data_IF_890502615896
#
_entry.id   IF_890502615896
#
_cell.length_a   1.000
_cell.length_b   1.000
_cell.length_c   1.000
_cell.angle_alpha   90.00
_cell.angle_beta   90.00
_cell.angle_gamma   90.00
#
_symmetry.space_group_name_H-M   'P 1'
#
loop_
_entity.id
_entity.type
_entity.pdbx_description
1 polymer ?
#
# COMPACT_ATOMS: atom_id res chain seq x y z
N UNK A 1 -43.48 -39.35 -9.28
CA UNK A 1 -42.90 -38.49 -9.80
C UNK A 1 -41.92 -38.08 -8.80
N UNK A 2 -40.45 -38.34 -8.94
CA UNK A 2 -38.97 -38.59 -9.68
C UNK A 2 -38.67 -37.47 -9.05
N UNK A 3 -38.04 -38.54 -7.85
CA UNK A 3 -36.84 -37.77 -7.27
C UNK A 3 -35.57 -37.37 -8.26
N UNK A 4 -35.42 -35.81 -8.27
CA UNK A 4 -33.68 -35.45 -8.92
C UNK A 4 -32.50 -35.86 -8.00
N UNK A 5 -32.18 -36.66 -8.32
CA UNK A 5 -30.96 -37.00 -7.81
C UNK A 5 -29.89 -35.73 -7.72
N UNK A 6 -29.30 -35.16 -6.84
CA UNK A 6 -27.87 -34.10 -7.08
C UNK A 6 -26.62 -35.01 -6.83
N UNK A 7 -26.51 -34.62 -8.49
CA UNK A 7 -25.16 -35.46 -9.04
C UNK A 7 -24.13 -34.39 -8.24
N UNK A 8 -22.58 -35.20 -7.71
CA UNK A 8 -21.37 -34.47 -7.46
C UNK A 8 -20.55 -34.09 -8.57
N UNK A 9 -19.88 -32.39 -7.87
CA UNK A 9 -19.95 -31.83 -8.61
C UNK A 9 -18.41 -32.28 -9.57
N UNK A 10 -18.30 -33.13 -9.74
CA UNK A 10 -17.17 -33.72 -10.77
C UNK A 10 -17.00 -32.91 -12.52
N UNK A 11 -16.34 -32.02 -12.31
CA UNK A 11 -15.66 -31.45 -13.79
C UNK A 11 -16.50 -30.61 -14.43
N UNK A 12 -17.49 -29.65 -14.38
CA UNK A 12 -17.74 -28.50 -15.03
C UNK A 12 -16.66 -27.23 -16.14
N UNK A 13 -16.32 -27.75 -16.73
CA UNK A 13 -15.68 -26.72 -17.47
C UNK A 13 -16.24 -25.40 -17.66
N UNK A 14 -14.92 -24.52 -16.91
CA UNK A 14 -15.21 -22.48 -16.90
C UNK A 14 -15.28 -22.12 -18.10
N UNK A 15 -16.78 -21.80 -18.03
CA UNK A 15 -17.24 -21.48 -19.37
C UNK A 15 -16.93 -19.81 -19.64
N UNK A 16 -15.90 -19.51 -18.68
CA UNK A 16 -15.69 -17.93 -18.30
C UNK A 16 -14.30 -17.63 -18.92
N UNK A 17 -14.33 -16.07 -19.38
CA UNK A 17 -12.75 -15.44 -19.26
C UNK A 17 -12.26 -15.57 -17.76
N UNK A 18 -10.91 -16.16 -17.74
CA UNK A 18 -10.03 -16.02 -16.83
C UNK A 18 -9.96 -14.82 -15.97
N UNK A 19 -10.51 -14.48 -14.86
CA UNK A 19 -9.90 -13.26 -13.95
C UNK A 19 -8.77 -13.52 -13.45
N UNK A 20 -7.85 -12.17 -13.45
CA UNK A 20 -6.47 -12.12 -12.48
C UNK A 20 -6.40 -11.03 -11.52
N UNK A 21 -6.67 -10.99 -10.36
CA UNK A 21 -6.75 -10.07 -9.46
C UNK A 21 -4.82 -9.36 -9.75
N UNK A 22 -4.91 -8.05 -9.85
CA UNK A 22 -3.60 -7.31 -9.88
C UNK A 22 -3.16 -6.98 -8.91
N UNK A 23 -2.38 -7.44 -7.61
CA UNK A 23 -2.21 -6.72 -6.07
C UNK A 23 -0.97 -6.55 -6.05
N UNK A 24 -0.82 -4.97 -4.98
CA UNK A 24 0.43 -4.62 -4.70
C UNK A 24 0.11 -3.71 -3.26
N UNK A 25 1.98 -3.60 -2.69
CA UNK A 25 1.12 -2.53 -2.13
C UNK A 25 1.12 -1.05 -3.17
N UNK A 26 0.95 0.16 -2.73
CA UNK A 26 0.92 1.37 -3.29
C UNK A 26 2.25 1.46 -3.54
N UNK A 27 2.26 2.01 -4.91
CA UNK A 27 3.60 2.91 -5.44
C UNK A 27 5.06 1.62 -5.99
N UNK A 28 4.32 0.45 -5.97
CA UNK A 28 5.19 -0.72 -6.28
C UNK A 28 4.94 -1.04 -8.56
N UNK A 29 4.71 -0.07 -8.64
CA UNK A 29 4.80 -0.33 -9.91
C UNK A 29 3.58 -1.20 -10.77
N UNK A 30 2.64 -1.42 -9.62
CA UNK A 30 1.52 -2.14 -10.11
C UNK A 30 0.54 -1.59 -11.67
N UNK A 31 0.81 -0.02 -11.44
CA UNK A 31 -0.07 0.42 -13.01
C UNK A 31 0.31 0.44 -14.03
N UNK A 32 2.04 0.29 -13.49
CA UNK A 32 3.02 0.11 -15.07
C UNK A 32 2.80 -1.54 -15.55
N UNK A 33 2.79 -2.16 -14.85
CA UNK A 33 2.35 -3.68 -15.09
C UNK A 33 1.01 -4.03 -15.26
N UNK A 34 0.20 -3.27 -15.12
CA UNK A 34 -1.32 -3.09 -15.46
C UNK A 34 -1.61 -2.80 -17.04
N UNK A 35 -0.74 -1.79 -17.20
CA UNK A 35 -0.92 -0.77 -18.67
C UNK A 35 0.12 -1.85 -19.71
N UNK A 36 1.02 -2.44 -19.09
CA UNK A 36 1.70 -2.85 -20.16
C UNK A 36 1.35 -4.82 -20.67
N UNK A 37 0.45 -5.13 -20.25
CA UNK A 37 -0.29 -6.34 -20.15
C UNK A 37 -1.34 -6.12 -21.11
N UNK A 38 -2.18 -5.05 -20.46
CA UNK A 38 -3.24 -4.45 -21.12
C UNK A 38 -3.66 -3.85 -22.28
N UNK A 39 -2.74 -3.07 -22.58
CA UNK A 39 -3.02 -1.97 -23.80
C UNK A 39 -3.23 -0.62 -23.31
N UNK A 40 -4.68 -0.57 -24.49
CA UNK A 40 -5.11 0.65 -24.47
C UNK A 40 -6.73 0.08 -23.71
N UNK A 41 -7.09 -1.79 -24.07
CA UNK A 41 -7.96 -2.33 -23.46
C UNK A 41 -8.53 -2.04 -22.41
N UNK A 42 -8.51 -0.92 -21.74
CA UNK A 42 -9.46 -0.75 -20.26
C UNK A 42 -10.51 0.06 -20.06
N UNK A 43 -11.12 -0.17 -19.10
CA UNK A 43 -12.59 0.07 -18.89
C UNK A 43 -12.37 0.43 -17.03
N UNK A 44 -12.56 1.87 -16.13
CA UNK A 44 -12.85 2.33 -15.34
C UNK A 44 -14.30 1.93 -15.12
N UNK A 45 -14.67 1.86 -14.18
CA UNK A 45 -15.82 1.60 -14.06
C UNK A 45 -15.83 1.74 -11.78
N UNK A 46 -17.16 2.18 -10.86
CA UNK A 46 -16.93 2.12 -10.05
C UNK A 46 -17.54 0.57 -9.22
N UNK A 47 -16.85 -0.03 -8.28
CA UNK A 47 -17.48 -1.35 -7.37
C UNK A 47 -19.03 -0.49 -7.06
N UNK A 48 -19.71 -1.96 -7.08
CA UNK A 48 -20.80 -1.74 -6.59
C UNK A 48 -21.03 -1.34 -5.23
N UNK A 49 -22.27 -0.04 -5.54
CA UNK A 49 -22.88 0.87 -3.82
C UNK A 49 -21.59 1.73 -3.35
N UNK A 50 -20.74 1.96 -3.89
CA UNK A 50 -19.08 2.44 -3.68
C UNK A 50 -18.68 3.76 -4.50
N UNK A 51 -18.08 4.39 -3.96
CA UNK A 51 -17.53 5.20 -4.81
C UNK A 51 -16.32 5.46 -5.04
N UNK A 52 -15.45 3.92 -4.71
CA UNK A 52 -13.79 2.86 -5.17
C UNK A 52 -13.87 2.95 -6.99
N UNK A 53 -13.16 3.11 -7.29
CA UNK A 53 -12.93 2.74 -8.79
C UNK A 53 -12.37 1.32 -8.98
N UNK A 54 -13.16 0.82 -9.70
CA UNK A 54 -12.60 -0.54 -10.45
C UNK A 54 -11.61 -0.57 -11.47
N UNK A 55 -10.63 -0.65 -11.90
CA UNK A 55 -9.67 -1.00 -13.16
C UNK A 55 -9.91 -1.89 -13.74
N UNK A 56 -10.54 -2.19 -14.59
CA UNK A 56 -10.66 -3.49 -15.17
C UNK A 56 -9.71 -3.59 -16.58
N UNK A 57 -9.27 -4.45 -16.91
CA UNK A 57 -8.25 -4.13 -18.41
C UNK A 57 -8.11 -5.93 -18.68
N UNK A 58 -8.06 -6.10 -20.46
CA UNK A 58 -8.09 -7.55 -20.76
C UNK A 58 -6.70 -7.41 -21.82
N UNK A 59 -5.94 -8.79 -21.71
CA UNK A 59 -4.73 -8.69 -21.54
C UNK A 59 -5.02 -10.50 -22.79
N UNK A 60 -4.21 -10.31 -23.56
CA UNK A 60 -4.33 -11.18 -24.84
C UNK A 60 -2.87 -12.24 -24.18
N UNK A 61 -3.40 -13.26 -23.49
CA UNK A 61 -2.06 -14.63 -23.21
C UNK A 61 -2.45 -15.87 -23.87
N UNK A 62 -1.35 -16.36 -24.57
CA UNK A 62 -1.05 -17.15 -25.19
C UNK A 62 -2.33 -17.76 -26.18
N UNK A 63 -3.31 -17.06 -26.35
CA UNK A 63 -4.34 -17.48 -27.59
C UNK A 63 -5.33 -17.01 -26.93
N UNK A 64 -5.36 -17.08 -25.12
CA UNK A 64 -6.79 -16.85 -24.54
C UNK A 64 -7.02 -15.73 -24.03
N UNK A 65 -7.89 -15.10 -24.38
CA UNK A 65 -8.11 -13.63 -23.57
C UNK A 65 -8.58 -13.30 -22.23
N UNK A 66 -8.19 -12.75 -21.03
CA UNK A 66 -7.87 -13.11 -20.06
C UNK A 66 -8.31 -11.37 -19.50
N UNK A 67 -9.10 -11.28 -18.10
CA UNK A 67 -9.82 -10.09 -17.68
C UNK A 67 -8.68 -9.60 -16.63
N UNK A 68 -8.36 -8.70 -16.77
CA UNK A 68 -7.09 -8.48 -15.43
C UNK A 68 -7.81 -7.37 -14.52
N UNK A 69 -7.74 -7.29 -13.32
CA UNK A 69 -8.96 -6.53 -12.46
C UNK A 69 -7.59 -5.88 -11.68
N UNK A 70 -7.59 -4.84 -11.80
CA UNK A 70 -6.00 -3.52 -10.81
C UNK A 70 -7.04 -3.08 -9.72
N UNK A 71 -6.42 -3.61 -8.57
CA UNK A 71 -7.40 -3.38 -7.29
C UNK A 71 -6.32 -2.16 -6.75
N UNK A 72 -6.98 -1.45 -5.87
CA UNK A 72 -6.27 -0.10 -5.32
C UNK A 72 -5.19 -0.61 -4.39
N UNK A 73 -4.06 -0.05 -4.12
CA UNK A 73 -3.10 -0.95 -3.30
C UNK A 73 -3.27 -0.96 -1.77
N UNK A 74 -2.48 -2.25 -1.49
CA UNK A 74 -3.00 -2.90 -0.16
C UNK A 74 -1.99 -2.76 0.51
N UNK A 75 -1.98 -2.62 1.98
CA UNK A 75 -0.75 -2.66 2.69
C UNK A 75 -0.96 -4.21 3.74
N UNK A 76 -2.43 -4.86 3.74
CA UNK A 76 -2.52 -5.71 4.46
C UNK A 76 -3.77 -6.22 3.66
N UNK A 77 -4.08 -7.10 3.72
CA UNK A 77 -5.99 -7.82 3.59
C UNK A 77 -6.73 -6.95 4.53
N UNK A 78 -6.11 -7.28 5.66
CA UNK A 78 -7.07 -6.45 6.66
C UNK A 78 -6.64 -5.12 5.82
N UNK A 79 -8.04 -4.64 5.50
CA UNK A 79 -8.42 -3.13 5.40
C UNK A 79 -8.52 -1.86 6.67
N UNK A 80 -7.83 -0.76 6.82
CA UNK A 80 -8.02 0.17 7.57
C UNK A 80 -8.38 1.19 7.30
N UNK A 81 -8.66 1.27 6.07
CA UNK A 81 -10.00 1.98 4.91
C UNK A 81 -10.80 1.55 3.88
N UNK A 82 -12.05 2.37 3.40
CA UNK A 82 -13.00 1.67 2.93
C UNK A 82 -12.26 1.39 1.27
N UNK A 83 -11.29 1.81 1.04
CA UNK A 83 -10.77 2.01 -0.77
C UNK A 83 -9.93 0.39 -0.46
N UNK A 84 -9.39 -0.01 0.34
CA UNK A 84 -9.10 -1.20 1.01
C UNK A 84 -9.70 -2.27 1.29
N UNK A 85 -10.84 -2.14 1.38
CA UNK A 85 -12.06 -3.09 2.08
C UNK A 85 -12.38 -3.08 0.93
N UNK A 86 -12.85 -2.84 0.03
CA UNK A 86 -12.89 -3.03 -1.43
C UNK A 86 -12.21 -3.81 -2.13
N UNK A 87 -10.77 -3.35 -1.94
CA UNK A 87 -9.87 -4.19 -2.50
C UNK A 87 -9.59 -5.92 -2.24
N UNK A 88 -9.69 -5.81 -0.55
CA UNK A 88 -9.61 -6.94 0.20
C UNK A 88 -10.81 -7.46 -0.06
N UNK A 89 -11.68 -7.17 -0.25
CA UNK A 89 -12.95 -7.94 -0.81
C UNK A 89 -12.96 -8.36 -2.17
N UNK A 90 -12.60 -7.52 -3.03
CA UNK A 90 -12.59 -7.49 -4.35
C UNK A 90 -11.54 -9.08 -4.86
N UNK A 91 -10.57 -9.37 -3.83
CA UNK A 91 -9.55 -10.65 -4.13
C UNK A 91 -10.37 -11.82 -3.57
N UNK A 92 -11.18 -11.99 -2.04
CA UNK A 92 -11.55 -12.44 -1.85
C UNK A 92 -13.04 -13.04 -2.49
N UNK A 93 -13.51 -12.50 -3.39
CA UNK A 93 -14.26 -12.65 -4.54
C UNK A 93 -15.65 -12.35 -3.65
N UNK A 94 -15.75 -11.12 -2.95
CA UNK A 94 -17.28 -11.03 -2.36
C UNK A 94 -17.73 -9.88 -2.76
N UNK A 95 -17.03 -8.92 -3.39
CA UNK A 95 -17.72 -7.94 -4.11
C UNK A 95 -17.78 -7.91 -5.71
N UNK A 96 -16.92 -9.05 -6.04
CA UNK A 96 -16.83 -9.39 -7.74
C UNK A 96 -16.08 -11.06 -7.52
N UNK A 97 -16.37 -11.52 -9.07
CA UNK A 97 -16.12 -13.10 -8.70
C UNK A 97 -15.20 -13.21 -8.22
N UNK A 98 -15.10 -14.49 -7.73
CA UNK A 98 -13.85 -15.20 -7.47
C UNK A 98 -12.73 -14.69 -8.37
N UNK A 99 -11.69 -14.21 -7.88
CA UNK A 99 -10.17 -14.31 -9.16
C UNK A 99 -9.83 -16.11 -9.72
N UNK A 100 -9.66 -16.46 -10.49
CA UNK A 100 -9.23 -17.25 -10.83
C UNK A 100 -7.44 -17.84 -10.47
N UNK A 101 -6.71 -16.46 -10.34
CA UNK A 101 -5.03 -16.24 -10.13
C UNK A 101 -5.04 -15.20 -9.68
N UNK A 102 -4.14 -14.68 -8.97
CA UNK A 102 -3.11 -13.54 -8.96
C UNK A 102 -2.18 -13.19 -9.34
N UNK A 103 -2.05 -12.06 -9.73
CA UNK A 103 -0.45 -11.36 -10.48
C UNK A 103 -0.25 -10.24 -8.56
N UNK A 104 0.85 -10.48 -8.20
CA UNK A 104 1.35 -10.22 -7.10
C UNK A 104 2.72 -8.84 -8.11
N UNK A 105 2.71 -8.02 -7.14
CA UNK A 105 3.27 -6.73 -7.63
C UNK A 105 4.29 -6.52 -6.65
N UNK A 106 5.66 -6.51 -6.26
CA UNK A 106 6.34 -6.96 -5.32
C UNK A 106 7.69 -6.25 -5.86
N UNK A 107 7.52 -4.75 -5.18
CA UNK A 107 9.10 -4.22 -5.48
C UNK A 107 10.19 -4.17 -4.65
N UNK A 108 11.09 -4.94 -5.10
CA UNK A 108 12.65 -5.16 -4.94
C UNK A 108 13.06 -4.15 -4.17
N UNK A 109 12.75 -2.59 -3.93
CA UNK A 109 13.51 -2.06 -3.22
C UNK A 109 12.76 -2.49 -1.61
N UNK A 110 11.41 -2.74 -1.39
CA UNK A 110 10.74 -2.65 -0.03
C UNK A 110 9.93 -3.86 0.23
N UNK A 111 11.14 -5.27 -0.09
CA UNK A 111 11.06 -6.45 0.16
C UNK A 111 10.35 -6.66 1.28
N UNK A 112 10.23 -5.99 2.79
CA UNK A 112 9.77 -6.33 3.87
C UNK A 112 8.46 -6.21 3.71
N UNK A 113 8.16 -4.94 3.46
CA UNK A 113 6.77 -4.56 3.40
C UNK A 113 5.89 -5.53 2.17
N UNK A 114 6.26 -5.74 1.11
CA UNK A 114 5.81 -6.54 0.21
C UNK A 114 5.37 -8.00 0.54
N UNK A 115 6.64 -8.31 1.13
CA UNK A 115 6.35 -10.22 1.74
C UNK A 115 5.31 -10.24 2.85
N UNK A 116 5.23 -8.81 3.75
CA UNK A 116 3.92 -8.95 4.65
C UNK A 116 2.74 -8.96 3.97
N UNK A 117 2.16 -8.32 3.13
CA UNK A 117 0.88 -8.68 2.15
C UNK A 117 1.08 -9.62 1.53
N UNK A 118 2.35 -10.04 0.75
CA UNK A 118 2.47 -11.46 0.42
C UNK A 118 2.08 -12.97 1.05
N UNK A 119 2.26 -12.75 2.13
CA UNK A 119 1.95 -13.66 3.44
C UNK A 119 0.29 -13.87 3.55
N UNK A 120 0.14 -12.96 3.41
CA UNK A 120 -1.66 -13.23 3.21
C UNK A 120 -2.33 -13.28 2.03
N UNK A 121 -1.90 -13.15 1.11
CA UNK A 121 -2.57 -13.31 -0.43
C UNK A 121 -2.34 -15.12 -0.77
N UNK A 122 -0.92 -15.09 -0.12
CA UNK A 122 -0.77 -17.05 -0.29
C UNK A 122 -1.45 -17.68 0.45
N UNK A 123 -2.22 -16.99 1.30
CA UNK A 123 -3.43 -18.03 2.03
C UNK A 123 -4.88 -17.66 1.68
N UNK A 124 -5.21 -17.37 0.51
CA UNK A 124 -6.42 -16.89 -0.51
C UNK A 124 -6.28 -18.45 -1.06
N UNK A 125 -5.39 -19.08 -1.07
CA UNK A 125 -5.81 -20.81 -1.78
C UNK A 125 -5.51 -20.41 -3.07
N UNK A 126 -5.07 -19.25 -3.74
CA UNK A 126 -5.31 -18.78 -5.19
C UNK A 126 -3.58 -18.91 -5.80
N UNK A 127 -3.58 -19.05 -7.20
CA UNK A 127 -2.27 -19.85 -7.73
C UNK A 127 -2.24 -18.22 -7.66
N UNK A 128 -0.85 -17.80 -8.03
CA UNK A 128 0.23 -16.77 -7.48
C UNK A 128 1.26 -16.53 -8.63
N UNK A 129 1.24 -15.57 -9.04
CA UNK A 129 2.86 -15.15 -9.93
C UNK A 129 3.16 -13.89 -9.33
N UNK A 130 4.46 -14.02 -9.36
CA UNK A 130 4.99 -12.33 -8.71
C UNK A 130 5.90 -11.80 -10.41
N UNK A 131 5.44 -10.43 -10.25
CA UNK A 131 6.04 -9.54 -11.12
C UNK A 131 6.98 -8.65 -10.20
N UNK A 132 8.31 -8.99 -9.99
CA UNK A 132 9.34 -7.81 -9.03
C UNK A 132 10.01 -7.01 -10.01
N UNK A 133 9.61 -5.84 -9.13
CA UNK A 133 9.37 -4.70 -9.72
C UNK A 133 10.53 -4.08 -9.61
N UNK A 134 10.90 -2.92 -10.16
CA UNK A 134 12.40 -1.61 -9.65
C UNK A 134 13.79 -2.46 -9.51
N UNK A 135 14.15 -3.23 -10.49
CA UNK A 135 14.75 -4.54 -9.67
C UNK A 135 15.90 -3.25 -10.78
N UNK A 136 16.14 -2.81 -11.65
CA UNK A 136 16.71 -1.61 -12.10
C UNK A 136 17.37 -1.03 -10.80
N UNK A 137 16.68 -0.52 -10.07
CA UNK A 137 16.98 0.62 -8.61
C UNK A 137 18.08 -0.31 -7.75
N UNK A 138 17.60 -1.76 -7.61
CA UNK A 138 18.52 -2.24 -6.94
C UNK A 138 19.91 -2.03 -7.63
N UNK A 139 20.15 -3.00 -8.88
CA UNK A 139 21.54 -2.51 -9.75
C UNK A 139 22.25 -1.51 -9.50
N UNK A 140 21.80 -0.23 -9.87
CA UNK A 140 22.12 1.42 -9.30
C UNK A 140 23.16 1.55 -7.87
N UNK A 141 22.19 1.37 -6.94
CA UNK A 141 22.02 0.74 -5.66
C UNK A 141 23.57 -0.07 -5.34
N UNK A 142 24.28 -1.00 -5.96
CA UNK A 142 25.08 -2.03 -6.00
C UNK A 142 24.36 -3.02 -5.26
N UNK A 143 23.10 -3.17 -5.03
CA UNK A 143 21.99 -4.20 -4.40
C UNK A 143 22.22 -5.81 -5.23
N UNK A 144 22.90 -6.85 -5.01
CA UNK A 144 22.28 -8.27 -5.61
C UNK A 144 21.22 -9.00 -4.54
N UNK A 145 20.09 -9.06 -5.40
CA UNK A 145 18.94 -9.93 -5.16
C UNK A 145 19.34 -11.05 -5.78
N UNK A 146 19.39 -11.95 -5.30
CA UNK A 146 19.47 -13.33 -5.83
C UNK A 146 17.94 -14.20 -5.93
N UNK A 147 17.35 -13.86 -7.42
CA UNK A 147 15.97 -13.71 -7.62
C UNK A 147 15.33 -15.44 -7.74
N UNK A 148 16.63 -16.60 -8.50
CA UNK A 148 16.13 -17.73 -8.16
C UNK A 148 16.04 -18.12 -6.47
N UNK A 149 16.57 -17.84 -5.51
CA UNK A 149 17.38 -18.11 -3.78
C UNK A 149 15.18 -17.83 -3.95
N UNK A 150 15.05 -16.31 -4.01
CA UNK A 150 13.62 -15.53 -3.85
C UNK A 150 12.16 -16.48 -4.14
N UNK A 151 12.74 -17.00 -5.88
CA UNK A 151 11.69 -17.68 -6.38
C UNK A 151 11.63 -18.81 -5.22
N UNK A 152 12.37 -20.22 -4.89
CA UNK A 152 12.17 -21.08 -4.84
C UNK A 152 11.75 -20.89 -2.82
N UNK A 153 12.17 -19.86 -2.35
CA UNK A 153 11.67 -19.44 -1.15
C UNK A 153 10.19 -18.81 -0.81
N UNK A 154 10.02 -18.10 -1.84
CA UNK A 154 8.46 -17.95 -2.28
C UNK A 154 7.40 -18.93 -2.65
N UNK A 155 8.31 -20.00 -3.20
CA UNK A 155 7.55 -21.36 -3.94
C UNK A 155 6.18 -20.63 -5.02
N UNK A 156 6.87 -19.61 -5.46
CA UNK A 156 6.08 -18.64 -6.83
C UNK A 156 6.97 -18.73 -8.04
N UNK A 157 6.16 -18.69 -8.73
CA UNK A 157 7.19 -18.32 -10.05
C UNK A 157 7.52 -16.22 -9.71
N UNK A 158 8.47 -16.07 -9.82
CA UNK A 158 9.22 -14.76 -9.63
C UNK A 158 9.37 -14.08 -10.99
N UNK A 159 9.04 -13.47 -11.58
CA UNK A 159 9.13 -12.45 -12.92
C UNK A 159 9.95 -11.29 -13.14
N UNK A 160 11.70 -10.79 -12.73
CA UNK A 160 11.84 -9.72 -12.83
C UNK A 160 10.96 -8.91 -14.50
N UNK A 161 10.71 -7.71 -13.86
CA UNK A 161 9.76 -6.71 -14.69
C UNK A 161 11.20 -5.00 -14.48
N UNK A 162 10.94 -4.77 -15.35
CA UNK A 162 12.00 -3.27 -15.97
C UNK A 162 10.80 -2.58 -16.98
N UNK A 163 10.66 -1.53 -16.54
CA UNK A 163 9.71 -0.83 -17.46
C UNK A 163 8.63 -1.52 -18.54
N UNK A 164 8.78 -1.51 -20.16
CA UNK A 164 7.92 -2.59 -20.47
C UNK A 164 8.65 -3.28 -21.57
N UNK A 165 9.59 -3.94 -20.82
CA UNK A 165 10.29 -4.78 -22.10
C UNK A 165 9.72 -6.42 -21.93
N UNK A 166 9.52 -6.29 -24.10
CA UNK A 166 8.83 -7.25 -24.41
C UNK A 166 9.11 -8.87 -24.17
N UNK A 167 10.33 -9.22 -23.52
CA UNK A 167 10.79 -10.24 -23.16
C UNK A 167 10.02 -11.10 -22.13
N UNK A 168 9.93 -10.11 -21.19
CA UNK A 168 9.98 -10.31 -19.67
C UNK A 168 8.87 -9.95 -19.00
N UNK A 169 7.76 -9.50 -19.96
CA UNK A 169 6.44 -9.44 -20.25
C UNK A 169 6.02 -10.41 -20.98
N UNK A 170 6.51 -11.13 -21.93
CA UNK A 170 6.43 -12.14 -22.68
C UNK A 170 6.25 -13.89 -21.63
N UNK A 171 7.29 -13.79 -20.81
CA UNK A 171 7.63 -14.70 -19.77
C UNK A 171 6.31 -14.94 -18.51
N UNK A 172 6.34 -13.51 -18.19
CA UNK A 172 5.03 -13.14 -17.24
C UNK A 172 4.17 -13.87 -18.07
N UNK A 173 3.63 -13.63 -19.26
CA UNK A 173 2.37 -13.95 -19.59
C UNK A 173 2.31 -15.19 -19.90
N UNK A 174 3.34 -16.21 -20.29
CA UNK A 174 3.66 -17.86 -20.01
C UNK A 174 3.56 -18.49 -18.41
N UNK A 175 4.17 -17.51 -17.99
CA UNK A 175 3.54 -18.05 -16.13
C UNK A 175 2.24 -17.78 -15.91
N UNK A 176 1.77 -16.71 -16.04
CA UNK A 176 0.50 -16.56 -15.60
C UNK A 176 -0.73 -17.49 -16.70
N UNK A 177 -0.35 -18.25 -17.92
CA UNK A 177 -1.15 -18.93 -19.05
C UNK A 177 -0.86 -20.35 -17.88
N UNK A 178 0.61 -20.49 -17.39
CA UNK A 178 0.67 -21.81 -17.04
C UNK A 178 -0.06 -22.07 -15.88
N UNK A 179 -0.26 -20.97 -14.65
CA UNK A 179 -0.61 -21.26 -13.63
C UNK A 179 -2.45 -21.21 -13.32
N UNK A 180 -3.31 -20.76 -14.78
CA UNK A 180 -4.41 -21.18 -14.83
C UNK A 180 -4.85 -22.13 -16.15
N UNK A 181 -3.92 -22.98 -16.52
CA UNK A 181 -4.29 -24.31 -17.10
C UNK A 181 -4.15 -25.18 -16.29
N UNK A 182 -3.27 -25.18 -15.27
CA UNK A 182 -2.85 -25.85 -14.25
C UNK A 182 -4.11 -26.12 -13.32
N UNK A 183 -5.31 -26.53 -13.63
CA UNK A 183 -5.94 -27.04 -12.98
C UNK A 183 -5.72 -28.12 -11.44
N UNK A 184 -5.02 -28.18 -11.15
CA UNK A 184 -4.72 -29.08 -10.25
C UNK A 184 -4.26 -28.69 -8.78
N UNK A 185 -4.81 -29.07 -8.09
CA UNK A 185 -4.81 -28.68 -6.55
C UNK A 185 -3.28 -28.59 -5.73
N UNK A 186 -2.25 -29.24 -6.89
CA UNK A 186 -1.04 -28.96 -6.70
C UNK A 186 -0.72 -27.65 -6.00
N UNK A 187 -0.78 -26.29 -6.80
CA UNK A 187 -0.31 -24.94 -6.93
C UNK A 187 -0.99 -24.42 -5.66
N UNK A 188 -2.42 -25.08 -5.09
CA UNK A 188 -3.11 -24.71 -4.13
C UNK A 188 -2.12 -25.80 -2.75
N UNK A 189 -1.94 -26.82 -3.01
CA UNK A 189 -0.79 -27.48 -1.38
C UNK A 189 0.14 -27.10 -1.30
N UNK A 190 0.84 -26.16 -2.24
CA UNK A 190 2.05 -25.12 -1.38
C UNK A 190 1.56 -24.48 -0.72
N UNK A 191 0.84 -24.75 0.43
CA UNK A 191 0.29 -23.64 1.49
C UNK A 191 1.84 -23.21 2.01
N UNK A 192 1.59 -22.34 2.40
CA UNK A 192 2.34 -21.56 3.56
C UNK A 192 2.61 -22.60 5.06
N UNK A 193 1.73 -23.87 4.83
CA UNK A 193 1.82 -24.77 6.38
C UNK A 193 3.72 -25.04 5.95
N UNK A 194 4.42 -24.31 7.49
CA UNK A 194 5.37 -24.20 7.90
C UNK A 194 6.52 -23.23 7.28
N UNK A 195 5.59 -22.04 6.46
CA UNK A 195 7.02 -20.96 6.01
C UNK A 195 6.32 -19.76 6.66
N UNK A 196 5.41 -19.28 7.11
CA UNK A 196 5.42 -18.39 8.15
C UNK A 196 5.10 -19.49 10.26
N UNK A 197 5.84 -19.00 10.95
CA UNK A 197 5.84 -19.57 11.97
C UNK A 197 4.91 -19.58 12.48
N UNK A 198 3.31 -19.95 12.19
CA UNK A 198 2.18 -19.75 13.11
C UNK A 198 1.88 -21.02 14.47
N UNK A 199 1.22 -20.70 15.21
CA UNK A 199 0.56 -21.72 16.36
C UNK A 199 -0.07 -23.04 15.56
N UNK A 200 0.47 -24.31 15.17
CA UNK A 200 0.28 -25.35 14.96
C UNK A 200 -1.37 -25.71 15.43
N UNK A 201 -2.14 -24.87 16.40
CA UNK A 201 -3.26 -24.64 16.75
C UNK A 201 -4.21 -24.15 16.03
N UNK A 202 -3.71 -22.62 16.13
CA UNK A 202 -4.34 -21.98 14.96
C UNK A 202 -4.78 -22.54 13.60
N UNK A 203 -3.48 -22.79 12.97
CA UNK A 203 -3.30 -23.63 11.53
C UNK A 203 -4.62 -24.57 11.81
N UNK A 204 -4.76 -25.63 12.55
CA UNK A 204 -5.66 -26.55 12.83
C UNK A 204 -6.84 -25.79 12.71
N UNK A 205 -7.31 -25.13 13.70
CA UNK A 205 -8.73 -24.66 13.99
C UNK A 205 -9.27 -23.56 12.87
N UNK A 206 -8.04 -23.20 12.10
CA UNK A 206 -8.20 -22.89 10.72
C UNK A 206 -8.87 -23.42 9.63
N UNK A 207 -8.04 -24.69 9.36
CA UNK A 207 -8.26 -25.53 8.51
C UNK A 207 -9.51 -26.50 9.05
N UNK A 208 -10.05 -26.72 9.71
CA UNK A 208 -11.20 -27.08 10.67
C UNK A 208 -12.93 -26.42 10.32
N UNK A 209 -11.99 -25.26 10.58
CA UNK A 209 -13.21 -24.31 10.16
C UNK A 209 -13.35 -23.50 8.70
N UNK A 210 -12.56 -23.85 7.83
CA UNK A 210 -12.74 -23.42 6.25
C UNK A 210 -13.36 -24.94 5.96
N UNK A 211 -13.08 -25.77 6.59
CA UNK A 211 -13.39 -27.29 5.85
C UNK A 211 -14.98 -27.51 6.48
N UNK A 212 -15.62 -27.02 7.56
CA UNK A 212 -17.15 -27.13 8.17
C UNK A 212 -17.72 -25.96 7.36
N UNK A 213 -17.07 -24.72 6.88
CA UNK A 213 -17.78 -23.63 6.03
C UNK A 213 -17.64 -24.11 4.47
N UNK A 214 -17.12 -24.99 4.23
CA UNK A 214 -17.07 -24.95 2.94
C UNK A 214 -18.40 -25.28 2.01
N UNK A 215 -19.09 -25.57 2.30
CA UNK A 215 -20.77 -25.86 1.69
C UNK A 215 -21.78 -24.66 2.08
N UNK A 216 -21.29 -23.90 3.19
CA UNK A 216 -22.20 -22.93 4.05
C UNK A 216 -21.89 -21.58 3.17
N UNK A 217 -20.93 -21.16 3.56
CA UNK A 217 -19.77 -20.13 2.92
C UNK A 217 -18.61 -20.10 2.77
N UNK A 218 -18.22 -20.48 1.57
CA UNK A 218 -16.45 -21.24 1.66
C UNK A 218 -16.12 -20.17 1.97
N UNK A 219 -15.33 -20.16 2.66
CA UNK A 219 -13.39 -19.06 3.17
C UNK A 219 -12.27 -19.51 2.81
N UNK A 220 -11.25 -18.69 2.50
CA UNK A 220 -9.90 -19.01 2.17
C UNK A 220 -9.70 -19.50 3.87
N UNK A 221 -7.95 -19.75 3.73
CA UNK A 221 -7.40 -20.09 4.72
C UNK A 221 -7.02 -19.03 5.68
N UNK A 222 -7.06 -17.65 5.19
CA UNK A 222 -6.75 -16.48 5.87
C UNK A 222 -8.17 -16.40 6.25
N UNK A 223 -8.84 -15.97 5.60
CA UNK A 223 -10.29 -15.84 6.13
C UNK A 223 -10.88 -16.42 7.24
N UNK A 224 -10.77 -17.54 7.52
CA UNK A 224 -10.69 -18.73 8.74
C UNK A 224 -9.89 -18.42 9.63
N UNK A 225 -8.68 -18.23 9.11
CA UNK A 225 -7.96 -17.62 10.97
C UNK A 225 -8.12 -16.48 11.01
N UNK A 226 -8.81 -15.26 10.55
CA UNK A 226 -9.18 -14.00 10.95
C UNK A 226 -10.28 -13.90 11.50
N UNK A 227 -11.28 -14.61 11.04
CA UNK A 227 -12.33 -15.18 12.18
C UNK A 227 -12.14 -15.96 13.23
N UNK A 228 -11.55 -16.79 13.29
CA UNK A 228 -11.27 -17.16 14.41
C UNK A 228 -10.36 -16.00 15.69
N UNK A 229 -9.68 -15.69 15.21
CA UNK A 229 -8.93 -14.04 15.84
C UNK A 229 -10.15 -13.33 16.22
N UNK A 230 -11.37 -13.02 15.58
CA UNK A 230 -11.57 -11.91 15.58
C UNK A 230 -11.68 -10.72 15.10
N UNK A 231 -10.70 -10.44 14.28
CA UNK A 231 -10.41 -9.24 13.56
C UNK A 231 -11.02 -8.58 12.01
N UNK A 232 -11.63 -9.85 11.46
CA UNK A 232 -12.05 -9.28 10.38
C UNK A 232 -13.64 -8.29 10.73
N UNK A 233 -13.42 -7.59 11.13
CA UNK A 233 -14.68 -6.64 11.30
C UNK A 233 -15.76 -6.36 10.22
N UNK A 234 -15.00 -6.61 8.53
CA UNK A 234 -16.43 -6.19 7.85
C UNK A 234 -16.80 -7.71 7.35
N UNK A 235 -16.09 -8.85 7.48
CA UNK A 235 -16.72 -10.11 7.03
C UNK A 235 -17.14 -10.84 8.23
N UNK A 236 -17.50 -10.43 9.55
CA UNK A 236 -18.21 -10.53 10.65
C UNK A 236 -19.56 -9.73 10.60
N UNK A 237 -19.92 -8.88 9.87
CA UNK A 237 -20.79 -7.54 9.57
C UNK A 237 -21.19 -8.52 8.76
N UNK A 238 -20.91 -9.01 7.62
CA UNK A 238 -21.61 -9.79 6.68
C UNK A 238 -22.35 -11.03 6.96
N UNK A 239 -22.07 -11.90 8.19
CA UNK A 239 -22.17 -12.72 8.69
C UNK A 239 -23.35 -12.89 9.72
N UNK A 240 -23.90 -11.30 9.92
CA UNK A 240 -24.68 -11.46 10.99
C UNK A 240 -26.18 -12.05 10.94
N UNK A 241 -26.31 -12.25 9.95
CA UNK A 241 -27.74 -13.14 8.80
C UNK A 241 -27.36 -14.24 9.01
N UNK A 242 -26.47 -15.03 9.49
CA UNK A 242 -25.91 -16.50 9.23
C UNK A 242 -25.98 -17.16 10.28
N UNK A 243 -26.58 -17.69 11.35
CA UNK A 243 -26.25 -18.05 12.55
C UNK A 243 -25.78 -19.26 12.51
N UNK A 244 -25.84 -20.16 12.12
CA UNK A 244 -25.55 -21.42 11.36
C UNK A 244 -23.81 -21.16 11.17
N UNK A 245 -23.28 -20.04 10.65
CA UNK A 245 -22.27 -20.30 10.84
C UNK A 245 -21.25 -19.40 11.47
N UNK A 246 -22.26 -18.33 12.33
CA UNK A 246 -21.62 -17.53 13.71
C UNK A 246 -21.01 -18.83 14.94
N UNK A 247 -22.32 -19.66 14.70
CA UNK A 247 -21.77 -20.92 15.65
C UNK A 247 -20.80 -21.91 15.80
N UNK A 248 -20.18 -22.01 14.36
CA UNK A 248 -19.29 -22.57 14.07
C UNK A 248 -18.04 -21.71 14.06
N UNK A 249 -18.02 -20.43 13.76
CA UNK A 249 -16.63 -20.01 14.15
C UNK A 249 -16.81 -19.36 15.58
N UNK A 250 -17.81 -19.78 16.76
CA UNK A 250 -17.84 -19.40 17.46
C UNK A 250 -17.23 -20.44 18.48
N UNK A 251 -17.59 -21.84 18.07
CA UNK A 251 -17.11 -23.00 18.29
C UNK A 251 -15.40 -23.21 18.28
N UNK A 252 -15.08 -22.94 17.16
CA UNK A 252 -13.68 -22.75 16.71
C UNK A 252 -12.91 -21.50 17.44
N UNK A 253 -13.56 -20.49 17.72
CA UNK A 253 -12.47 -19.60 18.64
C UNK A 253 -12.59 -19.89 20.20
N UNK A 254 -13.76 -21.11 20.69
CA UNK A 254 -13.68 -21.39 21.53
C UNK A 254 -12.37 -22.30 22.07
N UNK A 255 -12.73 -23.12 20.87
CA UNK A 255 -11.37 -24.48 21.10
C UNK A 255 -9.78 -23.79 20.75
N UNK A 256 -9.60 -22.98 20.16
CA UNK A 256 -8.56 -22.29 20.06
C UNK A 256 -8.29 -21.49 20.96
N UNK A 257 -8.88 -20.90 22.20
CA UNK A 257 -9.02 -19.93 23.03
C UNK A 257 -8.31 -21.38 24.61
N UNK A 258 -9.02 -22.33 24.47
CA UNK A 258 -9.10 -23.45 25.51
C UNK A 258 -7.43 -24.27 24.85
N UNK A 259 -7.48 -24.14 23.99
CA UNK A 259 -6.09 -24.66 23.46
C UNK A 259 -4.96 -24.10 23.31
N UNK A 260 -4.95 -22.87 23.01
CA UNK A 260 -4.07 -21.55 22.54
C UNK A 260 -3.88 -20.47 23.23
N UNK A 261 -2.66 -20.24 24.29
CA UNK A 261 -2.34 -19.28 24.66
C UNK A 261 -1.66 -18.15 23.46
N UNK A 262 -2.17 -17.40 22.52
CA UNK A 262 -1.05 -16.66 21.64
C UNK A 262 -2.33 -15.35 21.67
N UNK A 263 -1.71 -14.16 21.10
CA UNK A 263 -1.90 -12.82 20.75
C UNK A 263 -1.62 -12.35 19.56
N UNK A 264 -2.70 -11.72 19.28
CA UNK A 264 -2.63 -10.85 17.71
C UNK A 264 -1.12 -10.51 17.28
N UNK A 265 -0.76 -9.93 18.42
CA UNK A 265 0.59 -9.71 18.13
C UNK A 265 1.78 -10.64 17.70
N UNK A 266 1.56 -12.09 18.18
CA UNK A 266 2.39 -12.70 17.23
C UNK A 266 2.31 -13.49 15.99
N UNK A 267 0.97 -13.02 15.68
CA UNK A 267 1.00 -13.59 13.92
C UNK A 267 1.06 -12.10 13.02
N UNK A 268 1.27 -10.97 13.61
CA UNK A 268 1.57 -9.92 12.41
C UNK A 268 3.31 -10.15 12.66
N UNK A 269 3.88 -10.40 14.14
CA UNK A 269 5.44 -10.40 14.25
C UNK A 269 5.90 -11.98 13.32
N UNK A 270 5.13 -12.74 13.55
CA UNK A 270 5.61 -14.13 12.67
C UNK A 270 5.41 -13.41 11.38
N UNK A 271 4.91 -13.00 10.54
CA UNK A 271 5.22 -12.51 9.18
C UNK A 271 5.94 -11.90 8.81
N UNK A 272 6.31 -11.04 9.88
CA UNK A 272 7.57 -9.92 9.16
C UNK A 272 8.87 -10.56 10.14
N UNK A 273 9.10 -11.84 11.03
CA UNK A 273 10.30 -12.41 11.04
C UNK A 273 10.19 -13.30 9.94
N UNK A 274 9.39 -13.80 9.50
CA UNK A 274 9.34 -14.45 8.02
C UNK A 274 9.99 -14.05 6.74
N UNK A 275 9.09 -12.91 7.07
CA UNK A 275 10.12 -11.72 5.89
C UNK A 275 11.74 -11.57 5.58
N UNK A 276 12.17 -11.26 7.10
CA UNK A 276 13.05 -10.88 7.26
C UNK A 276 14.12 -11.91 7.17
N UNK A 277 13.49 -13.09 7.22
CA UNK A 277 14.44 -14.87 7.05
C UNK A 277 14.16 -14.78 5.32
N UNK A 278 13.20 -14.24 4.82
CA UNK A 278 13.57 -14.70 2.94
C UNK A 278 14.40 -13.13 2.54
N UNK A 279 14.32 -12.42 3.05
CA UNK A 279 15.05 -11.13 2.75
C UNK A 279 16.48 -11.16 2.86
N UNK A 280 16.88 -11.88 4.14
CA UNK A 280 18.47 -12.19 4.23
C UNK A 280 19.19 -13.56 3.66
N UNK A 281 18.21 -14.12 3.53
CA UNK A 281 18.40 -15.37 2.48
C UNK A 281 18.74 -14.83 0.56
N UNK A 282 18.19 -13.71 0.40
CA UNK A 282 18.10 -13.15 -0.49
C UNK A 282 19.02 -12.49 -1.32
N UNK A 283 19.36 -11.36 -0.25
CA UNK A 283 20.16 -10.62 -0.09
C UNK A 283 21.72 -11.11 -0.19
N UNK A 284 22.67 -10.68 -1.36
CA UNK A 284 23.88 -10.68 -1.38
C UNK A 284 24.74 -9.45 -1.17
N UNK A 285 24.91 -9.76 0.58
CA UNK A 285 26.00 -8.32 0.86
C UNK A 285 26.87 -8.26 0.04
N UNK A 286 27.20 -7.07 -0.37
CA UNK A 286 28.72 -6.67 -1.16
C UNK A 286 28.88 -6.55 -0.22
N UNK A 287 29.96 -6.83 0.49
CA UNK A 287 31.39 -7.00 1.12
C UNK A 287 31.82 -4.98 1.68
N UNK A 288 31.45 -4.29 0.87
CA UNK A 288 31.86 -2.83 1.26
C UNK A 288 30.92 -1.60 0.45
N UNK A 289 29.89 -2.03 1.33
CA UNK A 289 29.21 -0.30 1.29
C UNK A 289 29.93 1.00 1.88
N UNK A 290 30.86 1.27 0.80
CA UNK A 290 31.00 2.83 0.99
C UNK A 290 30.00 3.94 1.30
N UNK A 291 30.21 4.49 3.07
CA UNK A 291 29.82 5.34 3.19
C UNK A 291 29.16 6.31 2.38
N UNK A 292 27.84 6.34 1.69
CA UNK A 292 27.55 7.56 1.11
C UNK A 292 27.43 9.45 1.75
N UNK A 293 27.96 9.51 0.89
CA UNK A 293 27.93 11.25 1.98
C UNK A 293 26.33 11.89 2.26
N UNK A 294 24.93 11.28 2.10
CA UNK A 294 23.72 11.31 2.02
C UNK A 294 24.10 10.15 3.79
N UNK A 295 24.11 9.56 4.02
CA UNK A 295 24.51 8.60 4.76
C UNK A 295 25.36 9.28 6.08
N UNK A 296 26.13 9.96 6.16
CA UNK A 296 27.08 10.06 6.88
C UNK A 296 26.17 12.19 7.30
N UNK A 297 25.69 12.69 6.37
CA UNK A 297 24.42 13.68 6.72
C UNK A 297 23.47 13.49 7.33
N UNK A 298 22.82 11.84 7.14
CA UNK A 298 21.61 12.39 7.87
C UNK A 298 21.95 11.36 9.37
N UNK A 299 23.61 10.39 9.52
CA UNK A 299 23.51 10.26 10.78
C UNK A 299 24.39 11.30 11.45
N UNK A 300 24.60 12.71 11.11
CA UNK A 300 25.16 13.86 11.95
C UNK A 300 23.51 14.29 12.50
N UNK A 301 22.22 14.13 10.70
CA UNK A 301 21.58 14.70 11.80
C UNK A 301 20.22 14.00 12.42
N UNK A 302 19.94 12.73 12.64
CA UNK A 302 19.96 12.08 13.25
C UNK A 302 20.01 11.70 14.62
N UNK A 303 21.55 12.27 14.52
CA UNK A 303 22.29 12.38 16.13
C UNK A 303 21.86 13.23 16.91
N UNK A 304 21.60 12.57 18.39
CA UNK A 304 20.70 12.97 19.85
C UNK A 304 21.24 14.89 20.03
N UNK A 305 22.91 14.84 19.73
CA UNK A 305 23.31 16.36 20.41
C UNK A 305 23.05 17.31 18.91
N UNK A 306 23.81 16.57 17.94
CA UNK A 306 24.56 17.22 16.80
C UNK A 306 23.01 17.62 15.95
N UNK A 307 22.31 16.61 16.18
CA UNK A 307 20.81 16.59 15.02
C UNK A 307 20.13 17.98 15.83
N UNK A 308 20.36 18.04 17.31
CA UNK A 308 19.38 19.56 17.87
C UNK A 308 20.18 20.44 17.50
N UNK A 309 21.66 21.06 17.94
CA UNK A 309 22.12 21.57 17.47
C UNK A 309 22.39 21.86 16.16
N UNK A 310 22.18 21.31 14.52
CA UNK A 310 21.46 21.28 13.40
C UNK A 310 20.52 21.95 13.15
N UNK A 311 19.69 21.43 13.83
CA UNK A 311 18.17 21.91 13.68
C UNK A 311 18.34 23.58 14.18
N UNK A 312 19.12 23.70 15.22
CA UNK A 312 18.60 24.87 15.61
C UNK A 312 19.42 26.05 15.66
N UNK A 313 20.71 25.83 14.55
CA UNK A 313 21.64 26.44 13.64
C UNK A 313 20.45 27.00 12.44
N UNK A 314 20.37 26.03 11.76
CA UNK A 314 19.27 26.27 10.17
C UNK A 314 17.90 27.03 10.96
N UNK A 315 17.57 26.74 11.47
CA UNK A 315 16.52 27.62 12.12
C UNK A 315 17.11 29.34 12.37
N UNK A 316 17.78 29.52 13.16
CA UNK A 316 18.37 30.41 13.63
C UNK A 316 18.79 31.25 12.11
N UNK A 317 19.58 31.01 11.15
CA UNK A 317 20.04 31.02 10.33
C UNK A 317 19.02 31.46 8.88
N UNK A 318 17.55 30.91 9.30
CA UNK A 318 16.32 30.89 8.55
C UNK A 318 16.16 32.55 8.90
N UNK A 319 15.56 32.24 9.99
CA UNK A 319 15.15 33.75 10.83
C UNK A 319 16.04 34.86 10.38
N UNK A 320 17.62 35.09 11.00
CA UNK A 320 17.88 36.09 10.50
C UNK A 320 18.39 36.44 8.78
N UNK A 321 17.91 35.59 7.94
CA UNK A 321 17.84 35.65 7.03
C UNK A 321 16.58 36.17 6.22
N UNK A 322 15.82 35.83 6.92
CA UNK A 322 14.49 36.54 6.98
C UNK A 322 13.94 38.56 7.30
N UNK A 323 14.67 38.10 8.46
CA UNK A 323 14.72 40.08 9.16
C UNK A 323 15.73 40.68 7.72
N UNK A 324 17.29 39.67 7.90
CA UNK A 324 18.20 40.39 7.50
C UNK A 324 17.42 40.90 5.66
N UNK A 325 16.78 40.20 5.34
CA UNK A 325 16.38 40.79 3.48
C UNK A 325 15.11 41.84 3.99
N UNK A 326 14.14 41.21 4.83
CA UNK A 326 13.09 42.26 4.32
C UNK A 326 13.59 43.42 4.94
N UNK A 327 14.36 43.95 6.53
CA UNK A 327 15.24 45.07 6.80
C UNK A 327 15.02 46.02 5.74
N UNK A 328 15.86 46.14 4.73
CA UNK A 328 15.96 47.07 3.83
C UNK A 328 14.47 47.52 2.95
N UNK A 329 13.79 46.49 2.51
CA UNK A 329 12.19 46.53 1.77
C UNK A 329 11.28 47.50 3.22
N UNK A 330 11.52 47.46 4.42
CA UNK A 330 10.82 47.74 5.64
C UNK A 330 10.87 49.04 5.91
N UNK A 331 12.46 49.55 5.66
CA UNK A 331 12.96 50.71 5.82
C UNK A 331 12.54 51.78 4.58
N UNK A 332 12.77 51.15 2.78
CA UNK A 332 11.77 51.66 2.40
C UNK A 332 10.41 52.26 2.52
N UNK A 333 9.20 51.29 2.98
CA UNK A 333 8.07 51.18 3.15
C UNK A 333 8.31 52.25 4.09
N UNK A 334 8.59 52.62 5.33
CA UNK A 334 8.22 53.51 6.05
C UNK A 334 8.88 54.65 6.25
N UNK A 335 10.08 55.15 5.19
CA UNK A 335 10.28 56.22 4.47
C UNK A 335 9.42 56.39 3.67
N UNK A 336 8.81 55.97 3.23
CA UNK A 336 7.81 56.29 2.10
C UNK A 336 6.62 56.33 2.70
N UNK A 337 5.93 56.17 3.70
CA UNK A 337 5.01 56.62 4.58
C UNK A 337 5.16 57.72 4.86
N UNK A 338 6.09 57.53 5.67
CA UNK A 338 6.58 58.86 6.13
C UNK A 338 6.65 60.02 5.86
N UNK A 339 7.25 60.20 4.30
CA UNK A 339 7.46 60.82 3.26
C UNK A 339 5.91 61.33 3.06
N UNK A 340 4.60 60.67 2.33
CA UNK A 340 3.40 60.94 1.95
C UNK A 340 2.94 61.43 3.16
N UNK A 341 2.84 61.19 4.67
CA UNK A 341 2.68 61.64 6.12
C UNK A 341 2.74 63.39 6.62
N UNK A 342 4.30 63.25 5.97
CA UNK A 342 4.71 64.90 6.16
C UNK A 342 4.01 65.67 4.52
N UNK A 343 4.41 65.07 3.67
CA UNK A 343 3.60 66.01 2.76
C UNK A 343 2.47 66.54 3.10
N UNK A 344 1.36 65.41 3.73
CA UNK A 344 -0.09 65.69 3.32
C UNK A 344 0.17 66.73 4.95
N UNK A 345 0.82 66.14 5.86
CA UNK A 345 0.68 66.86 7.09
C UNK A 345 1.09 68.55 6.68
N UNK A 346 1.93 69.08 5.87
CA UNK A 346 2.06 70.26 5.66
C UNK A 346 1.15 71.17 4.69
N UNK A 347 0.45 70.51 4.40
CA UNK A 347 -0.54 70.96 3.81
C UNK A 347 -2.62 71.29 4.48
N UNK A 348 -2.07 70.16 5.60
CA UNK A 348 -3.20 70.19 6.07
C UNK A 348 -2.82 71.05 7.94
N UNK A 349 -2.10 71.58 7.78
CA UNK A 349 -1.43 72.79 9.38
C UNK A 349 -2.63 73.09 10.02
N UNK A 350 -3.51 73.78 8.74
CA UNK A 350 -4.31 74.78 9.62
C UNK A 350 -5.46 73.80 10.26
N UNK A 351 -5.50 72.75 9.84
CA UNK A 351 -6.52 71.68 10.43
C UNK A 351 -6.01 70.61 11.16
N UNK A 352 -6.00 71.02 12.88
CA UNK A 352 -4.84 69.69 13.56
C UNK A 352 -5.41 68.75 14.04
N UNK A 353 -6.86 68.74 13.73
CA UNK A 353 -7.66 67.36 14.08
C UNK A 353 -7.96 66.45 12.80
N UNK A 354 -7.85 67.14 11.47
CA UNK A 354 -8.05 66.16 10.25
C UNK A 354 -6.21 65.75 10.04
N UNK A 355 -5.55 67.10 10.49
CA UNK A 355 -4.05 66.45 9.83
C UNK A 355 -3.86 65.07 11.06
N UNK A 356 -4.25 64.74 12.60
CA UNK A 356 -3.94 63.73 12.71
C UNK A 356 -4.15 62.36 12.83
N UNK A 357 -5.97 62.59 12.33
CA UNK A 357 -6.34 61.79 11.77
C UNK A 357 -6.18 60.85 10.71
N UNK A 358 -5.41 61.48 10.15
CA UNK A 358 -5.26 61.56 8.62
C UNK A 358 -3.46 60.58 8.50
N UNK A 359 -2.88 61.45 8.97
CA UNK A 359 -1.09 61.46 9.40
C UNK A 359 -1.65 60.02 9.90
N UNK A 360 -1.87 60.54 11.48
CA UNK A 360 -1.30 59.46 12.45
C UNK A 360 -2.47 57.99 12.17
N UNK A 361 -3.52 58.56 12.16
CA UNK A 361 -4.66 57.49 12.79
C UNK A 361 -4.31 56.01 10.74
N UNK A 362 -5.20 57.15 9.59
CA UNK A 362 -4.71 56.62 8.44
C UNK A 362 -3.42 55.85 8.75
N UNK A 363 -2.56 56.90 7.93
CA UNK A 363 -1.28 56.74 6.49
C UNK A 363 -0.31 56.00 7.94
N UNK A 364 -0.57 56.67 9.01
CA UNK A 364 0.54 55.57 10.27
C UNK A 364 0.19 54.28 10.42
N UNK A 365 -1.47 53.91 10.68
CA UNK A 365 -2.17 53.05 10.85
C UNK A 365 -2.10 52.11 10.17
N UNK A 366 -2.31 51.88 8.87
CA UNK A 366 -1.36 51.21 7.23
C UNK A 366 -0.56 51.07 7.13
N UNK A 367 0.64 51.71 7.45
CA UNK A 367 1.89 51.98 7.54
C UNK A 367 2.53 50.99 8.09
N UNK A 368 2.41 50.93 9.06
CA UNK A 368 2.64 50.01 10.59
C UNK A 368 1.40 48.61 10.08
N UNK A 369 1.28 48.17 9.87
CA UNK A 369 0.69 46.76 8.90
C UNK A 369 1.44 46.68 7.71
N UNK A 370 1.69 47.42 6.63
CA UNK A 370 2.22 47.48 5.78
C UNK A 370 3.67 46.56 5.68
N UNK A 371 4.36 47.53 6.78
CA UNK A 371 6.13 47.39 6.71
C UNK A 371 6.12 46.00 7.27
N UNK A 372 4.87 45.20 7.31
CA UNK A 372 5.33 43.90 7.47
C UNK A 372 4.96 42.47 6.63
N UNK A 373 4.74 43.07 5.41
CA UNK A 373 4.33 42.17 4.30
C UNK A 373 5.58 41.79 3.56
N UNK A 374 6.82 42.30 3.47
CA UNK A 374 8.26 42.28 3.05
C UNK A 374 8.69 40.85 3.75
N UNK A 375 8.54 40.91 5.17
CA UNK A 375 8.42 39.63 6.12
C UNK A 375 7.81 38.36 5.88
N UNK A 376 6.05 38.67 5.55
CA UNK A 376 5.41 37.86 5.01
C UNK A 376 5.66 36.72 4.12
N UNK A 377 5.80 38.04 2.93
CA UNK A 377 5.94 37.55 1.90
C UNK A 377 7.40 36.15 1.42
N UNK A 378 8.29 36.49 2.20
CA UNK A 378 9.80 35.88 2.10
C UNK A 378 9.31 34.46 3.01
N UNK A 379 8.43 34.28 3.92
CA UNK A 379 8.12 33.65 4.70
C UNK A 379 7.40 31.95 4.05
N UNK A 380 6.45 32.92 2.70
CA UNK A 380 5.28 32.03 1.92
C UNK A 380 6.10 31.83 0.46
#
# INVERSE_FOLDING_TARGET
MTADTITSPATESRTGTPLIAVIGNPNTGKSTVFNALCGTRQRVANYPGVTVEKKLGYAHIEGQTVELLDLPGLYSLRADSPDEQVASDAVMGRVVRSPDAILFILDATNLKRNLYLFSQVRELDLPVVVALTMTDLLTRAEIKLNIEKLRDLLEVPVIPIVGRDAGQLKRLKHELSAVLADNTDAHTRHHLEGVVDLSPTLERCAGELKSQLAELYPVSRFEARELILDRHIALLHRLKDRPDVLDRIRTARERYEREGRIQYTDVATARYRWAELVISKCEVRAESRKETLTNKLDRFFTHRAAGLLAFVSIMYLMFQAIYSWAGPLMDVIEWSFGAVGDLIGVYLNDWPVLQSLLVDGVIGGVGSVVIFVPQIAILF
#
